data_IF_070501219903
#
_entry.id   IF_070501219903
#
_cell.length_a   1.000
_cell.length_b   1.000
_cell.length_c   1.000
_cell.angle_alpha   90.00
_cell.angle_beta   90.00
_cell.angle_gamma   90.00
#
_symmetry.space_group_name_H-M   'P 1'
#
loop_
_entity.id
_entity.type
_entity.pdbx_description
1 polymer ?
#
# COMPACT_ATOMS: atom_id res chain seq x y z
N UNK A 1 5.62 8.25 24.66
CA UNK A 1 5.07 9.08 26.35
C UNK A 1 4.33 10.14 25.81
N UNK A 2 2.96 10.77 26.98
CA UNK A 2 2.09 11.46 26.55
C UNK A 2 2.94 12.52 26.28
N UNK A 3 3.42 13.95 25.86
CA UNK A 3 3.85 15.24 26.06
C UNK A 3 3.43 15.87 26.96
N UNK A 4 2.09 16.05 27.14
CA UNK A 4 1.44 16.70 28.45
C UNK A 4 1.57 16.06 29.62
N UNK A 5 1.24 15.02 29.92
CA UNK A 5 1.32 14.29 31.53
C UNK A 5 2.90 13.91 31.70
N UNK A 6 3.94 13.68 30.44
CA UNK A 6 5.04 12.54 31.07
C UNK A 6 4.88 11.06 31.13
N UNK A 7 3.99 10.79 30.91
CA UNK A 7 3.16 9.22 31.15
C UNK A 7 3.28 8.65 29.98
N UNK A 8 3.71 7.29 30.42
CA UNK A 8 4.00 6.18 29.19
C UNK A 8 2.77 5.99 28.70
N UNK A 9 2.66 5.55 27.37
CA UNK A 9 1.24 5.11 26.46
C UNK A 9 1.35 4.41 25.64
N UNK A 10 0.83 3.29 26.25
CA UNK A 10 0.83 1.99 26.22
C UNK A 10 -0.21 1.88 24.63
N UNK A 11 0.21 1.29 23.04
CA UNK A 11 -0.48 1.36 22.18
C UNK A 11 -0.31 -0.02 21.93
N UNK A 12 -1.08 -1.37 21.97
CA UNK A 12 -1.58 -2.61 20.60
C UNK A 12 -2.06 -2.52 19.62
N UNK A 13 -2.02 -2.64 18.24
CA UNK A 13 -2.59 -2.38 17.74
C UNK A 13 -4.13 -3.20 17.25
N UNK A 14 -3.28 -4.88 17.91
CA UNK A 14 -4.24 -6.09 17.18
C UNK A 14 -5.16 -6.00 18.73
N UNK A 15 -5.60 -4.70 19.66
CA UNK A 15 -6.50 -4.63 21.04
C UNK A 15 -7.94 -4.09 20.29
N UNK A 16 -7.75 -3.85 19.19
CA UNK A 16 -9.26 -3.76 18.82
C UNK A 16 -9.91 -5.00 18.43
N UNK A 17 -9.69 -5.72 18.15
CA UNK A 17 -9.97 -7.03 17.44
C UNK A 17 -10.56 -7.88 18.69
N UNK A 18 -9.89 -7.57 20.21
CA UNK A 18 -10.17 -8.47 21.10
C UNK A 18 -10.99 -7.88 22.14
N UNK A 19 -11.98 -7.00 21.25
CA UNK A 19 -13.23 -6.81 22.44
C UNK A 19 -12.57 -6.47 23.58
N UNK A 20 -12.21 -5.66 23.49
CA UNK A 20 -11.61 -4.81 25.11
C UNK A 20 -12.78 -4.02 25.28
N UNK A 21 -13.36 -3.62 26.62
CA UNK A 21 -14.39 -3.14 27.57
C UNK A 21 -13.80 -1.37 27.47
N UNK A 22 -14.59 -0.39 27.06
CA UNK A 22 -13.91 0.62 26.62
C UNK A 22 -13.45 1.36 25.18
N UNK A 23 -13.28 0.34 24.65
CA UNK A 23 -13.16 0.86 23.08
C UNK A 23 -14.14 1.57 22.58
N UNK A 24 -13.79 2.62 21.57
CA UNK A 24 -14.99 3.22 20.97
C UNK A 24 -15.14 2.91 19.58
N UNK A 25 -14.31 1.48 19.15
CA UNK A 25 -14.19 1.21 17.71
C UNK A 25 -13.37 -0.42 17.67
N UNK A 26 -13.66 -1.12 16.80
CA UNK A 26 -13.03 -2.37 16.69
C UNK A 26 -12.38 -2.55 15.49
N UNK A 27 -12.09 -1.36 15.13
CA UNK A 27 -11.38 -0.96 13.33
C UNK A 27 -9.85 -1.20 13.85
N UNK A 28 -9.00 -2.18 12.90
CA UNK A 28 -7.64 -2.77 13.22
C UNK A 28 -6.88 -1.44 12.23
N UNK A 29 -7.21 -1.24 10.71
CA UNK A 29 -6.91 -0.13 10.17
C UNK A 29 -6.19 1.41 11.03
N UNK A 30 -5.10 1.27 10.56
CA UNK A 30 -4.21 2.72 11.02
C UNK A 30 -4.06 3.66 10.17
N UNK A 31 -4.03 5.08 10.56
CA UNK A 31 -3.61 6.08 9.49
C UNK A 31 -2.24 6.71 10.22
N UNK A 32 -1.14 6.93 8.95
CA UNK A 32 -0.09 7.85 9.65
C UNK A 32 0.30 9.18 8.50
N UNK A 33 -0.49 10.45 8.96
CA UNK A 33 -0.42 11.17 8.11
C UNK A 33 0.60 12.44 8.82
N UNK A 34 0.69 13.66 7.28
CA UNK A 34 1.43 14.65 7.87
C UNK A 34 2.44 14.99 6.44
N UNK A 35 3.28 16.10 6.83
CA UNK A 35 4.40 16.17 5.65
C UNK A 35 5.91 15.14 5.87
N UNK A 36 6.35 15.89 5.07
CA UNK A 36 7.54 14.78 4.58
C UNK A 36 8.20 15.15 5.84
N UNK A 37 9.30 14.38 6.64
CA UNK A 37 10.14 14.31 7.50
C UNK A 37 9.44 14.47 9.14
N UNK A 38 8.25 14.47 9.15
CA UNK A 38 7.70 14.57 10.05
C UNK A 38 7.62 13.31 11.14
N UNK A 39 8.49 12.24 10.61
CA UNK A 39 8.70 10.96 11.39
C UNK A 39 7.13 9.51 11.08
N UNK A 40 6.49 10.05 10.32
CA UNK A 40 5.53 8.97 9.83
C UNK A 40 6.09 7.58 9.55
N UNK A 41 7.08 7.68 9.01
CA UNK A 41 7.22 6.25 8.24
C UNK A 41 8.11 5.72 9.66
N UNK A 42 9.37 6.36 10.61
CA UNK A 42 9.24 5.82 11.60
C UNK A 42 8.67 5.22 12.39
N UNK A 43 7.49 6.04 13.20
CA UNK A 43 6.51 5.43 13.79
C UNK A 43 5.65 4.40 13.40
N UNK A 44 5.30 3.99 11.94
CA UNK A 44 4.73 3.02 10.81
C UNK A 44 6.09 1.85 11.27
N UNK A 45 7.45 2.29 10.70
CA UNK A 45 8.44 1.06 11.18
C UNK A 45 8.48 0.32 12.50
N UNK A 46 8.28 1.12 13.13
CA UNK A 46 8.10 0.80 14.80
C UNK A 46 7.54 -0.36 15.19
N UNK A 47 5.46 0.48 14.84
CA UNK A 47 5.40 -0.34 15.10
C UNK A 47 5.02 -2.27 14.33
N UNK A 48 5.42 -1.61 13.18
CA UNK A 48 5.42 -3.21 12.42
C UNK A 48 6.43 -3.99 12.79
N UNK A 49 7.65 -3.67 13.05
CA UNK A 49 8.91 -4.00 13.90
C UNK A 49 8.31 -5.10 15.65
N UNK A 50 7.60 -3.65 16.13
CA UNK A 50 7.14 -4.56 17.47
C UNK A 50 6.47 -5.56 17.21
N UNK A 51 5.29 -5.44 15.79
CA UNK A 51 4.15 -6.33 16.03
C UNK A 51 4.57 -7.81 15.57
N UNK A 52 5.88 -7.61 14.71
CA UNK A 52 6.64 -8.88 13.83
C UNK A 52 7.59 -9.49 15.26
N UNK A 53 7.88 -8.85 16.00
CA UNK A 53 8.68 -9.37 17.19
C UNK A 53 7.90 -10.15 18.23
N UNK A 54 6.45 -9.35 18.33
CA UNK A 54 5.91 -10.48 19.32
C UNK A 54 4.79 -11.19 18.49
N UNK A 55 5.61 -11.96 17.41
CA UNK A 55 4.89 -13.48 16.34
C UNK A 55 3.46 -12.52 15.80
N UNK A 56 3.62 -11.38 15.44
CA UNK A 56 3.31 -10.86 14.48
C UNK A 56 3.57 -11.02 12.42
N UNK A 57 2.56 -11.03 11.39
CA UNK A 57 3.08 -11.32 10.43
C UNK A 57 2.78 -10.09 9.51
N UNK A 58 4.02 -9.55 8.86
CA UNK A 58 3.46 -8.31 8.01
C UNK A 58 3.89 -7.95 6.47
N UNK A 59 3.20 -7.63 5.47
CA UNK A 59 3.72 -7.32 4.46
C UNK A 59 3.56 -5.69 4.08
N UNK A 60 4.56 -5.56 3.50
CA UNK A 60 5.02 -3.65 3.68
C UNK A 60 5.26 -4.01 2.26
N UNK A 61 4.46 -2.56 1.45
CA UNK A 61 4.46 -2.18 0.16
C UNK A 61 5.51 -1.00 0.31
N UNK A 62 6.91 -1.18 -0.89
CA UNK A 62 7.61 0.21 -0.01
C UNK A 62 8.01 0.53 -1.93
N UNK A 63 7.08 1.30 -2.37
CA UNK A 63 7.55 1.50 -3.82
C UNK A 63 8.99 2.55 -3.61
N UNK A 64 9.68 2.99 -2.44
CA UNK A 64 10.53 4.01 -2.53
C UNK A 64 11.91 2.76 -2.17
N UNK A 65 11.60 1.92 -2.17
CA UNK A 65 12.94 0.90 -1.91
C UNK A 65 13.80 1.63 -0.46
N UNK A 66 13.04 2.22 0.60
CA UNK A 66 13.56 2.68 1.43
C UNK A 66 14.11 1.37 2.82
N UNK A 67 13.80 0.92 2.54
CA UNK A 67 13.83 -0.73 3.58
C UNK A 67 14.59 -2.02 3.13
N UNK A 68 15.19 -1.69 2.26
CA UNK A 68 16.31 -2.75 1.32
C UNK A 68 17.44 -3.23 2.51
N UNK A 69 17.99 -2.04 3.54
CA UNK A 69 18.85 -2.82 4.79
C UNK A 69 18.28 -3.64 5.95
N UNK A 70 16.81 -3.89 5.68
CA UNK A 70 16.54 -4.22 6.92
C UNK A 70 17.12 -5.56 8.06
N UNK A 71 17.33 -6.13 6.57
CA UNK A 71 18.54 -7.61 7.06
C UNK A 71 19.31 -7.35 8.10
N UNK A 72 19.66 -6.27 7.34
CA UNK A 72 21.76 -5.55 8.13
C UNK A 72 21.28 -4.63 9.42
N UNK A 73 20.36 -4.30 9.23
CA UNK A 73 20.26 -3.30 10.55
C UNK A 73 19.31 -3.62 11.41
N UNK A 74 18.59 -5.12 11.39
CA UNK A 74 17.62 -5.79 12.56
C UNK A 74 18.27 -7.18 12.64
N UNK A 75 19.16 -7.54 12.83
CA UNK A 75 19.65 -8.78 12.77
C UNK A 75 19.01 -9.77 13.47
N UNK A 76 18.64 -9.37 14.73
CA UNK A 76 17.34 -10.04 15.24
C UNK A 76 16.01 -10.54 14.72
N UNK A 77 15.59 -10.03 13.93
CA UNK A 77 14.68 -10.46 13.21
C UNK A 77 15.04 -10.93 11.37
N UNK A 78 16.01 -11.02 11.27
CA UNK A 78 17.10 -11.01 10.50
C UNK A 78 16.41 -12.31 9.03
N UNK A 79 16.46 -13.33 9.70
CA UNK A 79 15.94 -14.23 9.64
C UNK A 79 14.10 -14.12 9.05
N UNK A 80 12.87 -13.71 9.90
CA UNK A 80 12.30 -13.45 9.73
C UNK A 80 11.89 -12.37 8.25
N UNK A 81 13.08 -11.83 7.99
CA UNK A 81 12.87 -10.66 6.78
C UNK A 81 12.96 -11.37 5.39
N UNK A 82 11.73 -11.45 4.46
CA UNK A 82 12.03 -11.61 2.71
C UNK A 82 11.77 -9.78 2.76
N UNK A 83 12.49 -9.65 1.45
CA UNK A 83 12.83 -8.97 0.41
C UNK A 83 12.98 -9.15 -0.88
N UNK A 84 11.60 -8.59 -1.31
CA UNK A 84 11.28 -9.20 -3.30
C UNK A 84 11.48 -7.65 -3.78
N UNK A 85 12.76 -7.95 -3.90
CA UNK A 85 13.08 -6.45 -5.14
C UNK A 85 12.62 -6.97 -6.56
N UNK A 86 11.33 -6.03 -6.89
CA UNK A 86 10.94 -6.47 -8.44
C UNK A 86 11.71 -5.11 -9.36
N UNK A 87 12.04 -5.58 -9.87
CA UNK A 87 13.39 -4.69 -10.98
C UNK A 87 12.81 -5.39 -12.36
N UNK A 88 13.49 -4.19 -13.27
CA UNK A 88 12.88 -4.84 -14.84
C UNK A 88 13.89 -6.04 -15.34
N UNK A 89 14.58 -6.23 -14.22
CA UNK A 89 15.21 -7.90 -14.67
C UNK A 89 14.43 -9.28 -15.23
N UNK A 90 15.16 -9.44 -16.22
CA UNK A 90 14.18 -10.68 -17.31
C UNK A 90 13.92 -11.72 -16.04
N UNK A 91 14.76 -11.76 -14.90
CA UNK A 91 14.23 -13.32 -13.74
C UNK A 91 13.26 -12.23 -13.41
N UNK A 92 12.34 -11.53 -13.30
CA UNK A 92 11.64 -11.11 -12.74
C UNK A 92 10.21 -10.65 -13.27
N UNK A 93 10.61 -11.23 -14.62
CA UNK A 93 9.64 -10.78 -15.91
C UNK A 93 7.95 -11.91 -15.65
N UNK A 94 7.24 -11.07 -15.78
CA UNK A 94 5.75 -11.88 -14.99
C UNK A 94 5.50 -12.15 -13.92
N UNK A 95 6.55 -12.04 -12.75
CA UNK A 95 6.02 -11.81 -11.41
C UNK A 95 4.81 -10.96 -11.03
N UNK A 96 4.55 -9.99 -11.49
CA UNK A 96 3.10 -9.11 -11.08
C UNK A 96 1.95 -9.62 -12.18
N UNK A 97 2.01 -10.54 -12.92
CA UNK A 97 1.09 -10.96 -14.22
C UNK A 97 -0.29 -12.01 -13.34
N UNK A 98 -1.09 -10.83 -13.26
CA UNK A 98 -2.35 -11.14 -12.75
C UNK A 98 -2.99 -12.40 -12.38
N UNK A 99 -2.16 -13.51 -14.04
CA UNK A 99 -2.63 -14.84 -14.11
C UNK A 99 -1.35 -16.19 -13.49
N UNK A 100 -0.40 -15.08 -12.58
CA UNK A 100 0.80 -15.58 -12.00
C UNK A 100 0.99 -15.58 -10.67
N UNK A 101 0.50 -14.18 -10.30
CA UNK A 101 0.79 -14.36 -9.09
C UNK A 101 -0.60 -14.74 -8.19
N UNK A 102 -1.84 -14.89 -8.89
CA UNK A 102 -2.93 -15.25 -8.18
C UNK A 102 -2.80 -16.94 -8.59
N UNK A 103 -3.14 -17.30 -6.90
CA UNK A 103 -2.98 -19.18 -7.20
C UNK A 103 -4.58 -19.39 -8.29
N UNK A 104 -5.30 -19.22 -7.63
CA UNK A 104 -6.69 -19.39 -8.03
C UNK A 104 -7.34 -18.58 -9.78
N UNK A 105 -7.92 -19.52 -10.59
CA UNK A 105 -7.67 -19.47 -11.69
C UNK A 105 -8.46 -17.69 -12.19
N UNK A 106 -9.92 -17.87 -11.05
CA UNK A 106 -11.27 -17.04 -11.30
C UNK A 106 -10.38 -16.08 -10.61
N UNK A 107 -9.88 -15.81 -9.41
CA UNK A 107 -9.39 -14.44 -8.65
C UNK A 107 -8.33 -14.18 -10.01
N UNK A 108 -7.32 -14.62 -10.75
CA UNK A 108 -6.18 -14.20 -11.78
C UNK A 108 -6.82 -13.79 -12.64
N UNK A 109 -7.88 -14.42 -13.44
CA UNK A 109 -8.78 -13.50 -14.44
C UNK A 109 -9.57 -12.64 -14.47
N UNK A 110 -10.29 -12.36 -12.76
CA UNK A 110 -10.50 -11.66 -12.26
C UNK A 110 -9.50 -9.89 -12.14
N UNK A 111 -8.68 -10.19 -11.85
CA UNK A 111 -7.72 -8.98 -11.70
C UNK A 111 -6.99 -8.52 -12.90
N UNK A 112 -6.84 -9.83 -13.91
CA UNK A 112 -6.40 -9.27 -14.96
C UNK A 112 -7.15 -8.69 -16.06
N UNK A 113 -8.66 -8.73 -15.93
CA UNK A 113 -10.24 -7.82 -16.14
C UNK A 113 -9.79 -6.08 -15.58
N UNK A 114 -9.66 -6.36 -14.28
CA UNK A 114 -9.23 -5.04 -13.46
C UNK A 114 -8.15 -4.50 -13.94
N UNK A 115 -7.09 -4.84 -14.73
CA UNK A 115 -5.66 -4.24 -14.65
C UNK A 115 -5.99 -3.73 -16.40
N UNK A 116 -6.54 -5.10 -17.00
CA UNK A 116 -6.63 -4.33 -19.07
C UNK A 116 -7.63 -3.50 -18.60
N UNK A 117 -9.28 -3.08 -18.06
CA UNK A 117 -9.80 -2.02 -18.18
C UNK A 117 -9.41 -1.27 -17.52
N UNK A 118 -8.23 -1.02 -16.57
CA UNK A 118 -8.09 0.48 -16.09
C UNK A 118 -6.73 1.35 -17.02
N UNK A 119 -5.85 0.02 -17.82
CA UNK A 119 -5.07 0.34 -18.44
C UNK A 119 -5.68 0.90 -19.57
N UNK A 120 -6.97 -0.05 -20.49
CA UNK A 120 -7.11 0.65 -21.92
C UNK A 120 -8.16 1.83 -21.31
N UNK A 121 -8.98 1.73 -20.15
CA UNK A 121 -9.65 2.37 -20.08
C UNK A 121 -11.37 1.78 -20.74
N UNK A 122 -11.41 0.78 -21.45
CA UNK A 122 -12.83 0.11 -21.57
C UNK A 122 -13.44 -0.46 -20.40
N UNK A 123 -14.80 0.08 -20.75
CA UNK A 123 -15.80 -0.12 -19.42
C UNK A 123 -16.41 -1.02 -19.78
N UNK A 124 -17.99 -1.20 -19.24
CA UNK A 124 -19.12 -1.81 -19.07
C UNK A 124 -20.21 -1.37 -20.29
N UNK A 125 -19.70 0.43 -20.25
CA UNK A 125 -20.31 1.20 -21.36
C UNK A 125 -19.96 0.78 -23.02
N UNK A 126 -18.77 0.74 -23.11
CA UNK A 126 -18.32 -0.04 -24.56
C UNK A 126 -18.78 -1.52 -24.69
N UNK A 127 -20.25 -1.06 -25.37
CA UNK A 127 -20.90 -2.35 -25.46
C UNK A 127 -20.53 -3.17 -26.77
N UNK A 128 -19.39 -2.61 -27.63
CA UNK A 128 -18.65 -3.37 -28.31
C UNK A 128 -17.45 -3.56 -27.90
N UNK A 129 -16.42 -3.17 -27.67
CA UNK A 129 -14.76 -3.31 -26.47
C UNK A 129 -14.90 -4.26 -25.47
N UNK A 130 -16.10 -4.22 -24.47
CA UNK A 130 -16.00 -4.88 -23.20
C UNK A 130 -16.16 -6.32 -23.31
N UNK A 131 -17.11 -6.83 -24.49
CA UNK A 131 -17.38 -7.95 -24.54
C UNK A 131 -16.32 -8.84 -24.92
N UNK A 132 -15.72 -8.16 -26.04
CA UNK A 132 -14.47 -8.34 -26.87
C UNK A 132 -13.42 -9.06 -26.03
N UNK A 133 -13.02 -8.09 -25.20
CA UNK A 133 -11.45 -8.09 -23.93
C UNK A 133 -11.85 -9.27 -22.87
N UNK A 134 -13.29 -9.07 -22.41
CA UNK A 134 -13.27 -10.20 -21.66
C UNK A 134 -14.06 -11.74 -22.17
N UNK A 135 -14.06 -11.69 -23.71
CA UNK A 135 -14.11 -13.44 -23.84
C UNK A 135 -12.56 -13.55 -24.27
N UNK A 136 -12.03 -12.95 -24.49
CA UNK A 136 -10.00 -12.85 -24.59
C UNK A 136 -9.38 -13.54 -23.29
N UNK A 137 -9.52 -12.84 -22.38
CA UNK A 137 -9.70 -12.88 -20.76
C UNK A 137 -10.24 -14.30 -20.51
N UNK A 138 -11.41 -14.30 -20.25
CA UNK A 138 -11.88 -15.70 -20.23
C UNK A 138 -11.22 -17.20 -21.17
N UNK A 139 -11.07 -16.93 -22.53
CA UNK A 139 -10.39 -17.98 -23.26
C UNK A 139 -8.58 -18.36 -22.50
N UNK A 140 -7.72 -17.35 -22.30
CA UNK A 140 -6.81 -17.46 -21.94
C UNK A 140 -6.61 -18.13 -20.24
N UNK A 141 -7.78 -18.09 -19.26
CA UNK A 141 -7.80 -18.49 -17.95
C UNK A 141 -8.60 -19.61 -17.99
N UNK A 142 -8.45 -20.36 -19.10
CA UNK A 142 -8.79 -21.63 -19.24
C UNK A 142 -7.71 -22.42 -20.34
N UNK A 143 -6.66 -21.52 -20.83
CA UNK A 143 -5.51 -22.38 -21.12
C UNK A 143 -4.55 -22.83 -20.29
N UNK A 144 -3.40 -23.47 -20.98
CA UNK A 144 -2.58 -23.80 -20.06
C UNK A 144 -1.01 -23.17 -19.70
N UNK A 145 -1.38 -21.80 -20.46
CA UNK A 145 -0.11 -20.96 -20.30
C UNK A 145 -1.09 -19.76 -20.11
N UNK A 146 -1.08 -19.24 -19.33
CA UNK A 146 -1.66 -17.42 -18.61
C UNK A 146 -1.30 -16.62 -18.53
N UNK A 147 -1.48 -15.46 -19.13
CA UNK A 147 -0.53 -14.43 -19.29
C UNK A 147 -1.18 -13.22 -19.90
N UNK A 148 -0.66 -11.80 -19.49
CA UNK A 148 -1.49 -10.89 -20.14
C UNK A 148 -0.59 -10.70 -21.54
N UNK A 149 0.22 -11.30 -22.19
CA UNK A 149 0.76 -11.24 -23.39
C UNK A 149 -0.25 -12.08 -24.46
N UNK A 150 -0.69 -13.07 -23.39
CA UNK A 150 -1.80 -14.41 -24.43
C UNK A 150 -2.91 -13.91 -24.45
N UNK A 151 -3.14 -12.61 -23.58
CA UNK A 151 -4.51 -12.15 -24.11
C UNK A 151 -4.45 -11.39 -25.40
N UNK A 152 -3.50 -10.21 -25.52
CA UNK A 152 -3.05 -9.74 -27.16
C UNK A 152 -3.57 -10.93 -27.93
N UNK A 153 -2.92 -12.03 -27.94
CA UNK A 153 -2.21 -13.01 -28.86
C UNK A 153 -3.50 -13.25 -29.15
N UNK A 154 -4.70 -14.17 -27.94
CA UNK A 154 -6.44 -14.54 -28.18
C UNK A 154 -6.88 -13.40 -29.35
N UNK A 155 -6.70 -12.02 -29.03
CA UNK A 155 -7.32 -10.54 -29.33
C UNK A 155 -6.90 -10.91 -30.74
N UNK A 156 -5.86 -10.92 -31.18
CA UNK A 156 -5.56 -10.43 -32.31
C UNK A 156 -5.98 -12.61 -33.48
N UNK A 157 -5.90 -13.42 -32.63
CA UNK A 157 -7.00 -14.59 -33.20
C UNK A 157 -8.22 -14.29 -34.17
N UNK A 158 -8.94 -13.23 -32.84
CA UNK A 158 -10.24 -12.82 -33.53
C UNK A 158 -10.38 -12.65 -34.82
N UNK A 159 -9.10 -11.34 -34.89
CA UNK A 159 -9.26 -10.55 -36.54
C UNK A 159 -10.02 -10.36 -36.92
N UNK A 160 -10.56 -9.66 -36.06
CA UNK A 160 -11.97 -8.52 -36.22
C UNK A 160 -11.06 -7.07 -35.69
N UNK A 161 -11.26 -6.19 -36.70
CA UNK A 161 -11.14 -4.24 -36.14
C UNK A 161 -10.55 -4.24 -35.04
N UNK A 162 -12.33 -4.64 -34.07
CA UNK A 162 -12.56 -4.27 -32.66
C UNK A 162 -11.24 -5.03 -31.71
N UNK A 163 -10.93 -6.12 -32.24
CA UNK A 163 -10.22 -7.06 -31.77
C UNK A 163 -8.31 -6.63 -31.62
N UNK A 164 -8.23 -6.29 -33.04
CA UNK A 164 -7.19 -5.67 -33.41
C UNK A 164 -7.03 -4.12 -32.64
N UNK A 165 -7.97 -3.57 -32.52
CA UNK A 165 -7.59 -2.13 -31.77
C UNK A 165 -7.32 -2.67 -30.40
N UNK A 166 -7.94 -3.19 -29.75
CA UNK A 166 -7.61 -4.00 -28.20
C UNK A 166 -6.22 -3.98 -28.28
N UNK A 167 -6.20 -5.07 -29.08
CA UNK A 167 -4.96 -5.74 -28.62
C UNK A 167 -3.37 -4.66 -29.16
N UNK A 168 -3.61 -3.98 -29.57
CA UNK A 168 -2.47 -2.84 -30.36
C UNK A 168 -2.27 -1.53 -29.48
N UNK A 169 -3.44 -1.43 -28.48
CA UNK A 169 -3.43 -0.56 -27.36
C UNK A 169 -3.02 -1.22 -26.67
N UNK A 170 -3.35 -2.72 -25.98
CA UNK A 170 -2.64 -3.54 -24.98
C UNK A 170 -1.28 -3.60 -25.35
N UNK A 171 -0.72 -3.95 -26.42
CA UNK A 171 0.62 -4.14 -26.87
C UNK A 171 1.48 -3.02 -26.94
N UNK A 172 1.04 -1.41 -26.62
CA UNK A 172 1.88 -0.29 -26.81
C UNK A 172 2.04 -0.29 -25.27
N UNK A 173 1.93 -0.62 -24.37
CA UNK A 173 2.35 -0.62 -22.83
C UNK A 173 3.44 -1.88 -22.58
N UNK A 174 3.47 -2.48 -23.47
CA UNK A 174 4.72 -3.85 -23.45
C UNK A 174 6.23 -2.96 -23.64
N UNK A 175 6.02 -1.51 -24.45
CA UNK A 175 6.93 -1.16 -24.98
C UNK A 175 8.21 -0.42 -23.98
N UNK A 176 7.96 -0.89 -22.65
CA UNK A 176 8.45 -0.14 -21.23
C UNK A 176 8.89 -1.37 -21.08
N UNK A 177 9.89 -1.22 -20.73
CA UNK A 177 11.36 -2.06 -19.74
C UNK A 177 10.85 -2.97 -18.50
N UNK A 178 10.31 -1.84 -17.42
CA UNK A 178 9.10 -2.68 -16.78
C UNK A 178 8.39 -2.84 -16.12
N UNK A 179 7.51 -3.20 -17.70
CA UNK A 179 6.23 -3.52 -17.78
C UNK A 179 6.54 -5.12 -17.87
N UNK A 180 7.54 -5.65 -18.30
CA UNK A 180 7.96 -7.06 -18.04
C UNK A 180 7.29 -7.59 -17.02
N UNK A 181 7.40 -7.06 -15.66
CA UNK A 181 6.98 -7.28 -14.47
C UNK A 181 5.58 -8.00 -14.27
N UNK A 182 4.69 -7.24 -15.23
CA UNK A 182 3.35 -7.28 -15.32
C UNK A 182 2.53 -8.04 -16.64
N UNK A 183 3.30 -8.07 -17.77
CA UNK A 183 3.03 -8.64 -19.04
C UNK A 183 4.18 -10.09 -19.29
N UNK A 184 3.38 -10.87 -18.98
CA UNK A 184 4.32 -12.59 -19.45
C UNK A 184 3.45 -13.17 -20.24
N UNK A 185 4.27 -14.57 -20.63
CA UNK A 185 3.08 -15.67 -21.25
C UNK A 185 2.74 -16.87 -20.61
N UNK A 186 2.93 -16.94 -19.25
CA UNK A 186 2.80 -17.38 -18.50
C UNK A 186 3.35 -18.48 -17.95
N UNK A 187 4.88 -18.49 -19.01
CA UNK A 187 6.18 -19.48 -18.63
C UNK A 187 7.07 -18.70 -17.73
N UNK A 188 7.02 -18.64 -16.20
CA UNK A 188 7.86 -17.87 -15.37
C UNK A 188 8.08 -19.18 -14.22
N UNK A 189 9.31 -18.21 -13.95
CA UNK A 189 10.50 -19.01 -13.74
C UNK A 189 10.75 -19.47 -12.37
N UNK A 190 10.20 -18.06 -11.28
CA UNK A 190 10.01 -17.75 -10.01
C UNK A 190 8.10 -16.83 -9.27
N UNK A 191 8.29 -17.63 -8.28
CA UNK A 191 6.77 -16.85 -7.24
C UNK A 191 7.31 -16.27 -6.39
N UNK A 192 6.67 -15.20 -6.24
CA UNK A 192 6.60 -13.90 -5.20
C UNK A 192 6.04 -15.24 -4.06
N UNK A 193 6.35 -15.58 -2.77
CA UNK A 193 6.43 -15.97 -1.31
C UNK A 193 6.32 -14.73 -0.34
N UNK A 194 5.27 -15.20 0.32
CA UNK A 194 4.44 -14.13 1.61
C UNK A 194 4.60 -14.85 2.86
N UNK A 195 5.47 -16.05 2.94
CA UNK A 195 5.41 -17.10 3.48
C UNK A 195 6.53 -16.72 5.67
N UNK A 196 6.86 -15.29 4.79
CA UNK A 196 7.84 -14.91 6.03
C UNK A 196 6.99 -14.13 7.12
N UNK A 197 7.39 -13.94 8.30
CA UNK A 197 6.54 -13.37 9.15
C UNK A 197 6.95 -11.53 8.89
N UNK A 198 7.86 -11.37 8.11
CA UNK A 198 8.11 -9.80 7.48
C UNK A 198 8.14 -9.91 5.68
N UNK A 199 7.30 -9.72 4.47
CA UNK A 199 7.61 -9.35 3.88
C UNK A 199 7.62 -7.87 3.56
N UNK A 200 8.87 -7.45 2.59
CA UNK A 200 8.53 -6.31 1.67
C UNK A 200 8.97 -6.27 0.46
N UNK A 201 7.72 -5.62 -0.22
CA UNK A 201 7.80 -5.63 -1.27
C UNK A 201 8.24 -4.32 -1.68
N UNK A 202 9.30 -4.42 -2.56
CA UNK A 202 10.20 -3.28 -3.59
C UNK A 202 9.57 -3.41 -4.89
N UNK A 203 9.46 -2.18 -5.62
CA UNK A 203 8.98 -2.27 -7.11
C UNK A 203 9.98 -1.19 -7.62
N UNK A 204 11.29 -1.25 -8.16
CA UNK A 204 12.27 -0.12 -8.51
C UNK A 204 11.22 0.37 -9.70
N UNK A 205 11.78 1.68 -10.43
CA UNK A 205 11.13 2.45 -11.28
C UNK A 205 9.65 2.66 -11.27
N UNK A 206 9.13 2.74 -10.30
CA UNK A 206 7.72 2.95 -10.23
C UNK A 206 7.91 5.02 -10.28
N UNK A 207 6.54 5.02 -11.49
CA UNK A 207 6.44 6.64 -11.48
C UNK A 207 5.25 6.74 -10.80
N UNK A 208 4.37 7.17 -9.43
CA UNK A 208 3.74 7.69 -8.98
C UNK A 208 3.01 8.87 -9.78
N UNK A 209 2.26 9.60 -10.11
CA UNK A 209 1.01 10.06 -10.65
C UNK A 209 1.62 11.64 -9.53
N UNK A 210 1.64 13.02 -9.74
CA UNK A 210 1.50 13.44 -8.51
C UNK A 210 -0.08 14.01 -7.93
N UNK A 211 -0.06 14.07 -7.07
CA UNK A 211 -0.96 14.23 -6.15
C UNK A 211 -2.19 15.28 -6.66
N UNK A 212 -1.93 15.70 -7.32
CA UNK A 212 -2.85 16.98 -7.93
C UNK A 212 -3.81 16.24 -9.32
N UNK A 213 -2.95 15.22 -10.16
CA UNK A 213 -3.05 14.73 -11.07
C UNK A 213 -4.44 13.78 -11.52
N UNK A 214 -5.13 14.20 -12.72
CA UNK A 214 -6.38 14.04 -12.29
C UNK A 214 -6.14 12.39 -13.04
N UNK A 215 -6.88 11.34 -13.66
CA UNK A 215 -6.47 10.06 -14.15
C UNK A 215 -6.79 10.15 -15.20
N UNK A 216 -7.57 10.88 -16.27
CA UNK A 216 -7.32 11.11 -17.68
C UNK A 216 -5.66 11.80 -18.21
N UNK A 217 -4.77 12.44 -17.16
CA UNK A 217 -3.62 12.72 -17.53
C UNK A 217 -2.43 12.22 -17.41
N UNK A 218 -3.15 11.06 -16.34
CA UNK A 218 -1.65 9.91 -15.99
C UNK A 218 -0.85 9.51 -17.68
N UNK A 219 -0.01 9.46 -17.34
CA UNK A 219 0.99 8.80 -18.56
C UNK A 219 1.11 7.36 -18.16
N UNK A 220 1.23 6.72 -19.67
CA UNK A 220 1.48 5.50 -19.45
C UNK A 220 2.26 4.99 -18.81
N UNK A 221 3.24 5.11 -18.35
CA UNK A 221 4.64 5.06 -16.83
C UNK A 221 3.30 4.86 -15.80
N UNK A 222 3.05 6.10 -15.17
CA UNK A 222 1.83 6.34 -14.15
C UNK A 222 0.63 5.05 -13.86
N UNK A 223 0.21 4.94 -15.44
CA UNK A 223 -0.67 3.98 -15.42
C UNK A 223 -0.01 2.17 -15.24
N UNK A 224 1.01 2.11 -15.63
CA UNK A 224 1.87 0.50 -15.57
C UNK A 224 2.29 0.69 -13.70
N UNK A 225 2.52 1.71 -13.44
CA UNK A 225 3.15 1.75 -11.77
C UNK A 225 2.02 1.51 -10.56
N UNK A 226 0.31 2.28 -11.49
CA UNK A 226 -1.03 2.07 -10.03
C UNK A 226 -1.19 1.01 -10.49
N UNK A 227 -1.11 0.24 -12.13
CA UNK A 227 -1.24 -1.21 -12.29
C UNK A 227 -0.59 -2.29 -11.30
N UNK A 228 0.43 -1.91 -10.89
CA UNK A 228 1.64 -3.16 -10.45
C UNK A 228 1.12 -2.73 -8.87
N UNK A 229 0.92 -1.90 -8.47
CA UNK A 229 0.88 -1.37 -7.05
C UNK A 229 -0.97 -1.94 -6.95
N UNK A 230 -1.98 -1.81 -7.52
CA UNK A 230 -3.05 -2.91 -7.60
C UNK A 230 -3.10 -3.80 -7.24
N UNK A 231 -2.12 -4.95 -8.39
CA UNK A 231 -1.43 -6.17 -8.41
C UNK A 231 -1.05 -6.81 -7.28
N UNK A 232 -0.19 -6.11 -6.06
CA UNK A 232 0.36 -6.66 -5.14
C UNK A 232 -0.54 -6.17 -3.73
N UNK A 233 -1.48 -5.11 -3.90
CA UNK A 233 -2.18 -5.01 -2.86
C UNK A 233 -3.32 -6.09 -2.87
N UNK A 234 -3.89 -6.29 -3.99
CA UNK A 234 -4.79 -7.76 -4.19
C UNK A 234 -4.16 -8.83 -3.75
N UNK A 235 -2.77 -9.09 -4.11
CA UNK A 235 -1.81 -10.11 -3.78
C UNK A 235 -2.43 -9.96 -2.33
N UNK A 236 -1.96 -9.09 -1.71
CA UNK A 236 -2.26 -8.93 -0.03
C UNK A 236 -3.48 -9.35 0.57
N UNK A 237 -4.30 -9.26 0.09
CA UNK A 237 -5.64 -9.95 0.30
C UNK A 237 -5.44 -11.12 0.73
N UNK A 238 -4.52 -12.35 0.11
CA UNK A 238 -4.14 -13.81 0.25
C UNK A 238 -3.37 -13.97 1.82
N UNK A 239 -2.92 -13.20 1.93
CA UNK A 239 -2.07 -12.34 3.08
C UNK A 239 -3.02 -12.42 4.10
N UNK A 240 -3.86 -11.46 4.29
CA UNK A 240 -4.89 -11.11 4.93
C UNK A 240 -5.51 -12.60 5.54
N UNK A 241 -6.04 -13.37 4.44
CA UNK A 241 -7.07 -14.67 4.83
C UNK A 241 -6.15 -15.95 5.10
N UNK A 242 -4.48 -15.81 5.27
CA UNK A 242 -3.92 -16.78 5.65
C UNK A 242 -4.57 -16.82 7.25
N UNK A 243 -3.83 -17.54 7.87
CA UNK A 243 -3.68 -18.26 9.48
C UNK A 243 -4.58 -17.06 10.29
N UNK A 244 -5.61 -17.30 10.53
CA UNK A 244 -6.46 -16.17 11.27
C UNK A 244 -6.05 -15.85 13.03
N UNK A 245 -5.15 -16.89 13.59
CA UNK A 245 -5.06 -17.03 14.84
C UNK A 245 -3.97 -15.42 14.94
N UNK A 246 -3.20 -15.66 13.66
CA UNK A 246 -1.65 -14.54 13.88
C UNK A 246 -2.27 -12.98 13.84
N UNK A 247 -2.02 -11.90 14.22
CA UNK A 247 -1.81 -10.37 13.73
C UNK A 247 -1.23 -10.04 12.97
N UNK A 248 -1.98 -9.61 11.66
CA UNK A 248 -1.47 -9.48 10.24
C UNK A 248 -0.81 -7.82 10.34
N UNK A 249 -0.06 -7.58 9.41
CA UNK A 249 -0.59 -6.08 9.13
C UNK A 249 -0.17 -6.30 7.66
N UNK A 250 -1.17 -5.44 6.86
CA UNK A 250 -0.47 -4.93 5.35
C UNK A 250 -1.04 -3.32 5.92
N UNK A 251 0.90 -3.04 5.22
CA UNK A 251 1.36 -1.34 5.50
C UNK A 251 1.23 -1.19 3.80
N UNK A 252 0.77 -0.08 3.44
CA UNK A 252 0.85 0.67 2.32
C UNK A 252 1.09 2.24 2.61
N UNK A 253 2.90 2.15 2.03
CA UNK A 253 3.29 3.34 2.18
C UNK A 253 3.22 3.92 0.44
N UNK A 254 2.86 4.95 0.76
CA UNK A 254 2.57 6.03 -0.11
C UNK A 254 1.24 5.74 -0.84
N UNK A 255 0.20 5.67 0.42
CA UNK A 255 -1.22 5.23 -0.69
C UNK A 255 -2.20 6.02 -0.84
N UNK A 256 -1.53 7.34 -0.88
CA UNK A 256 -2.08 8.23 -1.73
C UNK A 256 -2.45 7.78 -3.37
N UNK A 257 -1.16 7.75 -3.74
CA UNK A 257 -0.91 6.83 -4.77
C UNK A 257 -1.94 6.10 -6.16
N UNK A 258 -2.39 5.16 -4.96
CA UNK A 258 -4.10 4.53 -5.43
C UNK A 258 -4.93 4.38 -4.59
N UNK A 259 -4.89 5.00 -3.74
CA UNK A 259 -6.17 5.32 -2.84
C UNK A 259 -7.19 7.10 -3.83
N UNK A 260 -6.19 7.10 -4.79
CA UNK A 260 -6.52 8.46 -5.37
C UNK A 260 -7.68 7.94 -7.33
N UNK A 261 -7.31 6.77 -7.36
CA UNK A 261 -8.33 5.78 -8.30
C UNK A 261 -9.29 5.05 -7.55
N UNK A 262 -10.34 4.84 -8.40
CA UNK A 262 -11.48 4.01 -8.07
C UNK A 262 -11.35 2.70 -7.90
N UNK A 263 -10.03 1.64 -8.68
CA UNK A 263 -9.81 0.98 -8.40
C UNK A 263 -9.04 0.79 -7.14
N UNK A 264 -7.95 1.29 -6.83
CA UNK A 264 -7.35 1.42 -5.41
C UNK A 264 -8.59 1.73 -4.39
N UNK A 265 -9.14 2.79 -4.55
CA UNK A 265 -10.28 2.98 -3.17
C UNK A 265 -11.23 1.92 -2.91
N UNK A 266 -11.91 1.28 -3.58
CA UNK A 266 -12.09 -0.28 -3.71
C UNK A 266 -11.73 -1.26 -3.12
N UNK A 267 -10.15 -1.70 -3.71
CA UNK A 267 -9.53 -2.33 -3.27
C UNK A 267 -9.12 -2.10 -1.51
N UNK A 268 -8.77 -1.05 -0.89
CA UNK A 268 -8.73 -0.10 -0.01
C UNK A 268 -9.74 -0.63 1.15
N UNK A 269 -10.84 -0.62 0.62
CA UNK A 269 -12.31 -0.44 1.25
C UNK A 269 -12.24 -2.33 1.47
N UNK A 270 -12.25 -3.18 0.83
CA UNK A 270 -12.01 -4.37 0.21
C UNK A 270 -11.08 -5.04 1.54
N UNK A 271 -9.28 -4.80 1.73
CA UNK A 271 -8.62 -5.00 2.59
C UNK A 271 -8.46 -4.69 3.98
N UNK A 272 -9.18 -3.86 4.11
CA UNK A 272 -9.91 -3.31 5.53
C UNK A 272 -10.95 -4.22 6.13
N UNK A 273 -11.72 -4.44 5.43
CA UNK A 273 -13.17 -5.58 5.54
C UNK A 273 -12.53 -6.58 5.64
N UNK A 274 -11.54 -7.24 5.37
CA UNK A 274 -10.85 -8.72 5.09
C UNK A 274 -10.25 -8.46 6.60
N UNK A 275 -9.71 -6.96 6.46
CA UNK A 275 -8.73 -6.95 7.75
C UNK A 275 -9.47 -7.32 9.15
N UNK A 276 -10.55 -7.06 9.16
CA UNK A 276 -11.42 -6.83 10.46
C UNK A 276 -11.81 -7.93 10.77
N UNK A 277 -12.14 -9.08 9.49
CA UNK A 277 -12.53 -10.38 9.95
C UNK A 277 -11.66 -10.87 10.05
N UNK A 278 -10.42 -10.81 10.03
CA UNK A 278 -9.40 -11.79 9.43
C UNK A 278 -8.30 -11.30 10.62
N UNK A 279 -8.20 -10.93 11.66
CA UNK A 279 -7.18 -9.98 12.87
C UNK A 279 -6.30 -9.66 12.13
N UNK A 280 -6.17 -8.34 10.61
CA UNK A 280 -5.15 -7.85 10.12
C UNK A 280 -5.49 -6.01 10.47
N UNK A 281 -4.34 -5.56 10.20
CA UNK A 281 -4.25 -4.33 10.43
C UNK A 281 -3.93 -3.72 8.99
N UNK A 282 -4.67 -2.41 8.20
CA UNK A 282 -4.09 -2.12 7.24
C UNK A 282 -3.62 -0.68 7.21
N UNK A 283 -2.41 -0.44 7.41
CA UNK A 283 -1.82 1.14 7.82
C UNK A 283 -1.44 1.55 6.57
N UNK A 284 -2.26 3.05 6.72
CA UNK A 284 -1.83 3.57 5.29
C UNK A 284 -0.64 4.88 5.93
N UNK A 285 -0.03 4.88 5.09
CA UNK A 285 1.04 6.40 5.95
C UNK A 285 0.86 7.48 4.15
N UNK A 286 0.32 8.23 4.39
CA UNK A 286 0.29 9.21 3.48
C UNK A 286 1.18 10.58 4.10
N UNK A 287 0.66 11.92 2.77
CA UNK A 287 1.06 13.20 3.22
C UNK A 287 -0.12 14.17 3.69
N UNK A 288 -1.36 13.23 2.91
CA UNK A 288 -2.56 14.41 3.66
C UNK A 288 -3.67 13.62 4.11
N UNK A 289 -4.42 13.67 5.23
CA UNK A 289 -5.32 13.03 5.55
C UNK A 289 -6.53 13.25 5.04
N UNK A 290 -6.96 14.22 3.56
CA UNK A 290 -7.70 14.16 2.53
C UNK A 290 -7.47 12.53 2.39
N UNK A 291 -6.54 11.58 1.93
CA UNK A 291 -6.57 10.76 1.34
C UNK A 291 -7.49 9.53 1.85
N UNK A 292 -7.35 9.45 3.29
CA UNK A 292 -7.95 8.67 4.20
C UNK A 292 -9.26 9.29 4.80
N UNK A 293 -9.89 10.32 4.17
CA UNK A 293 -11.16 11.01 4.99
C UNK A 293 -12.12 10.60 4.24
N UNK A 294 -12.06 10.04 3.21
CA UNK A 294 -13.54 9.32 2.58
C UNK A 294 -13.99 8.38 3.68
N UNK A 295 -15.45 8.99 3.80
CA UNK A 295 -16.07 8.24 5.00
C UNK A 295 -16.17 6.62 4.62
N UNK A 296 -15.84 6.05 3.58
CA UNK A 296 -16.30 5.02 3.21
C UNK A 296 -14.57 4.23 4.18
N UNK A 297 -13.39 4.86 4.33
CA UNK A 297 -12.51 4.39 4.76
C UNK A 297 -12.48 5.20 6.12
N UNK A 298 -12.39 6.29 6.60
CA UNK A 298 -12.57 7.04 7.89
C UNK A 298 -12.74 6.35 8.93
N UNK A 299 -14.07 5.59 8.99
CA UNK A 299 -14.87 5.04 9.70
C UNK A 299 -14.62 3.78 10.26
N UNK A 300 -13.32 2.99 9.42
CA UNK A 300 -12.73 2.06 9.37
C UNK A 300 -11.26 2.15 10.29
N UNK A 301 -10.76 3.04 10.35
CA UNK A 301 -9.55 3.47 10.74
C UNK A 301 -9.32 3.91 12.68
N UNK A 302 -9.26 3.03 13.27
CA UNK A 302 -8.96 2.70 14.79
C UNK A 302 -8.14 4.01 15.35
N UNK A 303 -6.99 3.49 14.75
CA UNK A 303 -5.78 3.94 15.04
C UNK A 303 -5.42 5.79 14.29
N UNK A 304 -5.15 6.63 14.63
CA UNK A 304 -4.91 7.78 14.03
C UNK A 304 -3.69 8.49 14.48
N UNK A 305 -2.60 8.28 13.55
CA UNK A 305 -1.44 9.37 13.80
C UNK A 305 -0.97 10.51 12.99
N UNK A 306 -0.92 11.97 13.72
CA UNK A 306 -0.46 12.70 12.85
C UNK A 306 0.28 13.84 13.18
N UNK A 307 1.30 13.97 12.12
CA UNK A 307 2.91 14.53 12.25
C UNK A 307 2.48 16.20 12.13
N UNK A 308 3.83 16.76 12.03
CA UNK A 308 3.86 18.09 11.84
C UNK A 308 3.13 18.59 10.13
N UNK A 309 2.10 19.21 10.09
CA UNK A 309 1.84 19.85 8.98
C UNK A 309 2.04 21.26 9.37
N UNK A 310 2.90 22.12 8.20
CA UNK A 310 2.76 23.75 8.40
C UNK A 310 1.68 24.55 6.85
N UNK A 311 1.05 23.39 6.60
CA UNK A 311 -0.17 24.16 5.77
C UNK A 311 -1.22 24.37 6.35
N UNK A 312 -1.83 25.19 5.83
CA UNK A 312 -3.18 25.56 7.01
C UNK A 312 -4.43 24.93 6.54
N UNK A 313 -4.25 24.29 5.49
CA UNK A 313 -5.63 23.47 5.00
C UNK A 313 -5.72 21.93 5.38
N UNK A 314 -4.10 21.56 5.23
CA UNK A 314 -3.85 20.26 5.39
C UNK A 314 -4.01 20.14 7.42
N UNK A 315 -3.27 21.47 7.90
CA UNK A 315 -3.52 21.42 9.37
C UNK A 315 -5.44 20.85 9.92
N UNK A 316 -6.61 21.77 8.97
CA UNK A 316 -7.95 21.31 9.30
C UNK A 316 -8.40 20.74 8.80
N UNK A 317 -7.82 19.80 7.89
CA UNK A 317 -8.60 18.67 7.40
C UNK A 317 -7.85 17.49 8.10
N UNK A 318 -6.77 17.67 9.09
CA UNK A 318 -6.21 16.84 9.47
C UNK A 318 -7.04 16.71 11.14
N UNK A 319 -7.29 18.09 11.26
CA UNK A 319 -7.97 17.98 13.03
C UNK A 319 -9.63 17.74 12.61
N UNK A 320 -10.44 18.11 11.40
CA UNK A 320 -11.37 17.51 10.53
C UNK A 320 -11.47 15.96 10.73
N UNK A 321 -10.46 14.72 10.68
CA UNK A 321 -10.06 13.89 10.51
C UNK A 321 -9.96 13.19 11.69
N UNK A 322 -9.41 14.07 12.50
CA UNK A 322 -9.41 13.72 13.97
C UNK A 322 -11.00 13.89 14.94
N UNK A 323 -11.58 14.52 14.73
CA UNK A 323 -13.23 15.29 15.06
C UNK A 323 -12.51 16.45 16.25
N UNK A 324 -11.80 16.81 15.70
CA UNK A 324 -11.13 17.85 16.50
C UNK A 324 -11.77 18.93 15.75
N UNK A 325 -12.23 20.38 17.01
CA UNK A 325 -12.46 21.66 16.22
C UNK A 325 -11.05 22.28 15.39
N UNK A 326 -11.34 22.36 14.01
CA UNK A 326 -10.71 22.92 13.24
C UNK A 326 -10.21 24.63 13.30
N UNK A 327 -10.88 25.17 13.42
CA UNK A 327 -11.30 26.79 13.44
C UNK A 327 -10.59 26.90 14.32
N UNK A 328 -10.43 26.70 15.67
CA UNK A 328 -9.73 26.52 17.28
C UNK A 328 -8.14 27.12 16.65
N UNK A 329 -7.82 27.78 17.18
CA UNK A 329 -6.09 28.37 16.69
C UNK A 329 -5.27 27.75 18.00
N UNK A 330 -5.57 27.52 19.03
CA UNK A 330 -4.91 26.41 19.68
C UNK A 330 -4.59 25.01 19.39
N UNK A 331 -5.95 24.64 18.51
CA UNK A 331 -5.90 23.29 17.90
C UNK A 331 -4.63 22.91 16.83
N UNK A 332 -5.12 24.27 16.04
CA UNK A 332 -3.94 24.40 14.50
C UNK A 332 -3.08 24.60 14.81
N UNK A 333 -2.39 25.58 16.01
CA UNK A 333 -1.23 25.72 16.70
C UNK A 333 -0.35 23.99 17.00
N UNK A 334 -1.00 23.82 17.59
CA UNK A 334 -0.42 22.35 18.43
C UNK A 334 -0.24 21.57 17.60
N UNK A 335 -0.58 21.14 16.38
CA UNK A 335 -0.28 20.68 15.35
C UNK A 335 0.79 21.07 14.52
N UNK A 336 0.83 22.34 14.36
CA UNK A 336 1.77 23.04 13.44
C UNK A 336 3.18 22.88 14.48
N UNK A 337 3.07 23.13 15.73
CA UNK A 337 4.29 23.15 16.82
C UNK A 337 4.94 21.41 16.85
N UNK A 338 4.44 20.55 16.60
CA UNK A 338 4.99 19.42 16.90
C UNK A 338 6.66 19.45 16.42
N UNK A 339 7.35 18.84 17.00
CA UNK A 339 8.72 18.66 16.77
C UNK A 339 9.23 17.28 16.29
N UNK A 340 10.01 16.76 15.76
CA UNK A 340 10.42 15.53 15.09
C UNK A 340 10.06 14.40 16.19
N UNK A 341 9.42 13.32 15.96
CA UNK A 341 9.14 12.12 16.83
C UNK A 341 7.88 12.65 17.33
N UNK A 342 7.10 14.02 17.43
CA UNK A 342 5.88 14.35 18.06
C UNK A 342 4.60 13.75 16.57
N UNK A 343 3.93 13.22 17.80
CA UNK A 343 2.63 13.20 16.74
C UNK A 343 1.26 13.46 17.56
N UNK A 344 0.10 14.05 16.56
CA UNK A 344 -1.20 13.94 17.36
C UNK A 344 -1.81 12.08 17.19
N UNK A 345 -2.34 11.87 18.27
CA UNK A 345 -2.36 10.36 18.42
C UNK A 345 -4.03 10.06 18.82
N UNK A 346 -4.56 9.59 18.02
CA UNK A 346 -6.01 9.13 18.42
C UNK A 346 -6.20 8.04 18.75
N UNK A 347 -6.42 7.22 19.86
CA UNK A 347 -6.20 6.17 20.60
C UNK A 347 -7.49 5.24 20.38
N UNK A 348 -7.44 3.71 20.22
CA UNK A 348 -9.01 3.08 20.64
C UNK A 348 -9.95 3.52 21.73
N UNK A 349 -9.89 4.00 22.47
CA UNK A 349 -10.63 4.69 23.02
C UNK A 349 -11.43 6.37 22.90
N UNK A 350 -10.63 6.53 21.57
CA UNK A 350 -11.31 8.06 21.22
C UNK A 350 -10.25 8.76 21.73
N UNK A 351 -9.61 8.84 22.32
CA UNK A 351 -8.74 9.35 23.31
C UNK A 351 -7.60 10.21 22.05
N UNK A 352 -7.71 11.92 22.31
CA UNK A 352 -6.53 12.34 21.73
C UNK A 352 -5.53 13.32 22.70
N UNK A 353 -4.33 13.08 21.75
CA UNK A 353 -3.15 13.10 23.00
C UNK A 353 -1.87 13.92 22.09
N UNK A 354 -1.05 14.35 22.55
CA UNK A 354 0.30 14.56 21.66
C UNK A 354 1.35 13.60 22.43
N UNK A 355 1.77 13.34 21.74
CA UNK A 355 2.72 11.62 21.77
C UNK A 355 4.12 11.84 21.71
N UNK A 356 5.07 11.69 22.44
CA UNK A 356 6.38 11.66 21.95
C UNK A 356 6.68 9.88 21.07
N UNK A 357 7.04 9.92 20.33
CA UNK A 357 7.50 8.34 19.68
C UNK A 357 8.84 8.29 20.25
N UNK A 358 9.48 7.21 20.94
CA UNK A 358 10.63 6.62 21.49
C UNK A 358 10.80 5.38 20.64
N UNK A 359 12.38 5.57 20.16
CA UNK A 359 12.66 3.66 19.57
C UNK A 359 13.03 2.84 20.78
N UNK A 360 13.49 3.60 22.11
CA UNK A 360 14.01 2.93 22.99
C UNK A 360 15.17 2.33 22.89
N UNK A 361 15.99 1.66 21.73
CA UNK A 361 16.97 1.35 21.04
C UNK A 361 17.18 2.44 20.55
N UNK A 362 18.63 3.05 20.13
CA UNK A 362 19.36 3.47 19.09
C UNK A 362 19.73 3.04 17.77
N UNK A 363 19.92 2.00 18.12
CA UNK A 363 19.86 1.04 16.84
C UNK A 363 18.46 0.58 15.77
N UNK A 364 17.47 1.15 16.33
CA UNK A 364 16.05 1.54 15.74
C UNK A 364 16.07 2.43 14.85
N UNK A 365 16.48 3.71 15.56
CA UNK A 365 16.08 4.85 15.14
C UNK A 365 17.71 4.89 14.10
N UNK A 366 18.53 4.51 13.83
CA UNK A 366 19.27 4.27 12.64
C UNK A 366 18.89 3.13 11.31
N UNK A 367 17.44 2.39 11.67
CA UNK A 367 17.46 1.54 11.36
C UNK A 367 16.11 1.98 10.40
N UNK A 368 15.57 2.41 11.19
CA UNK A 368 13.96 3.19 10.84
C UNK A 368 14.34 4.37 10.05
N UNK A 369 15.75 5.26 10.24
CA UNK A 369 15.95 6.60 9.24
C UNK A 369 16.04 6.62 8.25
N UNK A 370 14.70 6.92 7.20
CA UNK A 370 14.40 7.28 5.40
C UNK A 370 15.49 8.39 5.19
N UNK A 371 16.18 8.97 6.02
CA UNK A 371 16.85 10.22 4.84
C UNK A 371 17.69 9.63 4.41
N UNK A 372 18.04 10.34 3.33
CA UNK A 372 19.22 10.51 3.07
C UNK A 372 20.39 10.10 3.35
N UNK A 373 21.36 9.57 3.52
CA UNK A 373 22.80 9.31 3.67
C UNK A 373 23.59 10.98 3.57
N UNK A 374 24.20 11.65 5.04
CA UNK A 374 24.75 12.86 4.59
C UNK A 374 25.90 12.67 4.28
N UNK A 375 25.98 12.40 2.89
CA UNK A 375 27.69 12.66 2.61
C UNK A 375 28.11 13.44 3.40
N UNK A 376 29.33 12.58 4.57
CA UNK A 376 30.53 13.63 5.05
C UNK A 376 31.50 13.47 4.00
N UNK A 377 31.50 15.24 3.67
CA UNK A 377 32.81 15.31 3.52
C UNK A 377 33.86 14.95 4.52
N UNK A 378 34.62 14.48 4.32
CA UNK A 378 35.71 14.09 5.03
C UNK A 378 36.13 15.22 5.30
N UNK A 379 36.37 16.08 5.97
CA UNK A 379 37.32 17.52 6.12
C UNK A 379 38.51 16.87 6.93
N UNK A 380 39.39 16.78 6.00
CA UNK A 380 40.83 16.67 6.65
C UNK A 380 41.55 17.46 7.45
#
# INVERSE_FOLDING_TARGET
YSVDTGRNVYLQPSLASQGVKGTVTNALASAFVGSLGGGKSFCNNLLVYYSVLFGGQAVILDPKSERGNWKETLPEIAHEINIVNLTSDKDNAGLLDPFVIMKDKEDGATLAKEILTFLTGISTRDGDKFPVLISAISNVSESEHRGLLNVITELRKENTPIANHIANHIASFTNYDFAHLLFSDGTVKNTISLDNQLNIIQVADLVLPDKDTTFNEYTTIELLSVSMLIVISTFALDFIHSDRSIFKIVDLDEAWAFLNVAQGETLSNKLVRAGRAMQAGVYFVTQSAYDVSKESLKNNIGLKFAFRSTDINEIKQTLEFFGIDKDDENNQKRLRDLENGQCLLQDLYGRVGVVQIHPVFEELLHAFDTRPPVQRNEVE
#
